data_IF_886494618967
#
_entry.id   IF_886494618967
#
_cell.length_a   1.000
_cell.length_b   1.000
_cell.length_c   1.000
_cell.angle_alpha   90.00
_cell.angle_beta   90.00
_cell.angle_gamma   90.00
#
_symmetry.space_group_name_H-M   'P 1'
#
loop_
_entity.id
_entity.type
_entity.pdbx_description
1 polymer ?
#
# COMPACT_ATOMS: atom_id res chain seq x y z
N UNK A 1 64.53 0.85 10.30
CA UNK A 1 63.56 -0.64 9.97
C UNK A 1 61.90 -0.15 10.56
N UNK A 2 61.43 0.94 10.40
CA UNK A 2 60.36 1.64 11.01
C UNK A 2 59.27 0.81 10.51
N UNK A 3 58.47 0.00 11.23
CA UNK A 3 56.87 -0.03 11.21
C UNK A 3 56.11 1.01 11.58
N UNK A 4 55.21 1.82 10.78
CA UNK A 4 54.19 2.87 11.11
C UNK A 4 53.33 2.42 11.08
N UNK A 5 52.23 1.89 12.11
CA UNK A 5 50.86 1.80 11.87
C UNK A 5 50.13 2.48 11.66
N UNK A 6 49.22 2.76 10.61
CA UNK A 6 48.24 3.33 10.23
C UNK A 6 46.46 3.22 10.79
N UNK A 7 45.51 3.34 11.44
CA UNK A 7 44.27 3.26 11.80
C UNK A 7 43.44 4.15 10.96
N UNK A 8 43.11 3.63 9.39
CA UNK A 8 41.93 4.00 8.90
C UNK A 8 41.39 3.28 7.79
N UNK A 9 40.72 2.30 8.51
CA UNK A 9 39.54 1.96 7.71
C UNK A 9 38.69 1.03 8.56
N UNK A 10 37.93 1.00 9.65
CA UNK A 10 37.35 0.87 10.76
C UNK A 10 35.86 1.40 10.99
N UNK A 11 36.58 2.99 10.85
CA UNK A 11 35.79 4.06 11.41
C UNK A 11 34.62 4.57 9.87
N UNK A 12 34.61 4.48 9.21
CA UNK A 12 34.10 4.93 7.73
C UNK A 12 32.88 3.88 7.79
N UNK A 13 33.30 2.44 7.72
CA UNK A 13 32.17 1.35 7.52
C UNK A 13 30.81 1.42 9.18
N UNK A 14 31.29 2.00 9.88
CA UNK A 14 29.71 2.02 10.85
C UNK A 14 29.44 3.26 11.10
N UNK A 15 29.88 4.25 10.33
CA UNK A 15 28.95 5.19 9.91
C UNK A 15 28.07 5.31 8.95
N UNK A 16 28.36 4.73 7.91
CA UNK A 16 27.42 4.12 6.84
C UNK A 16 25.94 3.45 7.17
N UNK A 17 26.24 2.90 8.17
CA UNK A 17 25.47 1.31 8.29
C UNK A 17 24.17 2.39 10.07
N UNK A 18 25.39 3.21 10.72
CA UNK A 18 24.53 4.30 11.10
C UNK A 18 23.08 5.36 10.97
N UNK A 19 23.81 5.72 9.09
CA UNK A 19 22.45 6.29 8.86
C UNK A 19 20.59 5.25 8.79
N UNK A 20 21.28 4.51 7.93
CA UNK A 20 19.84 3.32 8.11
C UNK A 20 19.06 3.49 9.25
N UNK A 21 20.03 3.50 10.43
CA UNK A 21 19.75 2.87 11.62
C UNK A 21 18.69 4.49 12.04
N UNK A 22 19.35 5.54 11.93
CA UNK A 22 19.18 6.77 12.37
C UNK A 22 17.57 7.05 11.76
N UNK A 23 17.28 6.42 10.80
CA UNK A 23 16.26 7.12 10.22
C UNK A 23 14.50 6.21 10.63
N UNK A 24 15.28 4.90 11.16
CA UNK A 24 13.78 4.78 11.98
C UNK A 24 13.73 5.09 13.05
N UNK A 25 14.88 5.61 13.97
CA UNK A 25 14.32 6.27 14.82
C UNK A 25 14.19 7.22 14.83
N UNK A 26 13.99 8.17 13.93
CA UNK A 26 13.27 9.48 13.74
C UNK A 26 12.35 9.55 13.26
N UNK A 27 11.95 8.42 12.69
CA UNK A 27 10.53 8.38 11.98
C UNK A 27 9.67 8.08 13.41
N UNK A 28 10.49 7.46 13.95
CA UNK A 28 9.70 6.53 15.53
C UNK A 28 9.18 8.19 16.74
N UNK A 29 10.46 9.12 16.34
CA UNK A 29 10.09 10.52 17.76
C UNK A 29 9.28 10.84 17.25
N UNK A 30 9.03 11.03 15.49
CA UNK A 30 8.09 12.60 15.34
C UNK A 30 6.49 11.86 15.86
N UNK A 31 6.78 10.61 15.73
CA UNK A 31 5.10 10.35 15.92
C UNK A 31 4.53 10.34 17.45
N UNK A 32 5.55 11.10 18.32
CA UNK A 32 5.13 11.06 19.68
C UNK A 32 4.90 12.38 20.20
N UNK A 33 4.44 13.58 19.10
CA UNK A 33 4.88 14.89 19.52
C UNK A 33 4.30 15.75 18.99
N UNK A 34 2.81 15.17 19.01
CA UNK A 34 1.56 16.41 18.86
C UNK A 34 0.36 15.68 19.56
N UNK A 35 0.12 17.04 20.59
CA UNK A 35 -0.78 16.92 21.24
C UNK A 35 -2.56 16.90 19.74
N UNK A 36 -2.59 15.83 20.13
CA UNK A 36 -3.98 15.87 19.52
C UNK A 36 -5.16 16.46 20.71
N UNK A 37 -5.67 17.07 20.74
CA UNK A 37 -7.26 17.31 21.83
C UNK A 37 -8.16 16.17 21.85
N UNK A 38 -7.85 15.37 22.84
CA UNK A 38 -9.03 14.13 23.34
C UNK A 38 -10.27 15.04 23.65
N UNK A 39 -11.41 14.62 22.02
CA UNK A 39 -12.59 14.58 22.48
C UNK A 39 -13.05 13.73 22.99
N UNK A 40 -13.77 13.66 24.67
CA UNK A 40 -14.05 12.16 24.77
C UNK A 40 -15.32 11.38 23.81
N UNK A 41 -15.15 10.11 23.56
CA UNK A 41 -16.20 9.60 22.67
C UNK A 41 -17.74 9.26 23.24
N UNK A 42 -18.01 8.77 22.18
CA UNK A 42 -19.84 8.25 22.27
C UNK A 42 -20.37 7.90 20.92
N UNK A 43 -20.74 6.99 19.90
CA UNK A 43 -20.96 7.18 19.08
C UNK A 43 -19.83 7.29 18.04
N UNK A 44 -19.57 5.59 17.43
CA UNK A 44 -18.66 4.92 16.20
C UNK A 44 -19.95 4.84 14.97
N UNK A 45 -20.05 6.43 14.56
CA UNK A 45 -21.22 6.06 12.97
C UNK A 45 -20.56 5.27 12.43
N UNK A 46 -21.00 4.60 11.58
CA UNK A 46 -21.12 3.86 10.40
C UNK A 46 -21.13 5.06 9.20
N UNK A 47 -20.01 5.00 8.52
CA UNK A 47 -20.30 5.37 6.96
C UNK A 47 -21.73 5.28 6.33
N UNK A 48 -22.48 6.47 6.15
CA UNK A 48 -23.60 6.24 5.54
C UNK A 48 -23.26 6.16 3.56
N UNK A 49 -23.45 5.08 3.37
CA UNK A 49 -23.41 4.69 1.96
C UNK A 49 -23.31 3.38 1.75
N UNK A 50 -22.59 2.44 2.00
CA UNK A 50 -22.73 1.21 2.07
C UNK A 50 -24.24 -0.01 2.18
N UNK A 51 -24.65 -0.62 1.49
CA UNK A 51 -25.52 -2.05 1.94
C UNK A 51 -25.45 -2.92 2.55
N UNK A 52 -25.80 -3.07 3.63
CA UNK A 52 -25.87 -4.26 4.62
C UNK A 52 -26.15 -5.40 3.63
N UNK A 53 -24.81 -6.04 3.91
CA UNK A 53 -24.31 -7.43 3.28
C UNK A 53 -24.12 -7.75 2.05
N UNK A 54 -23.18 -6.61 1.60
CA UNK A 54 -22.68 -6.73 0.30
C UNK A 54 -20.97 -7.06 0.53
N UNK A 55 -20.39 -7.98 0.17
CA UNK A 55 -19.09 -8.70 0.72
C UNK A 55 -18.06 -7.80 0.10
N UNK A 56 -17.29 -7.33 1.13
CA UNK A 56 -16.03 -6.47 0.55
C UNK A 56 -15.09 -7.40 0.06
N UNK A 57 -14.71 -6.81 -1.25
CA UNK A 57 -13.69 -7.92 -1.76
C UNK A 57 -13.65 -9.52 -1.83
N UNK A 58 -14.74 -10.28 -2.74
CA UNK A 58 -14.27 -11.35 -2.97
C UNK A 58 -13.25 -11.33 -3.88
N UNK A 59 -12.31 -12.71 -4.04
CA UNK A 59 -11.45 -13.06 -4.31
C UNK A 59 -11.85 -12.82 -5.56
N UNK A 60 -10.59 -12.16 -6.63
CA UNK A 60 -9.62 -11.92 -7.96
C UNK A 60 -9.01 -13.23 -7.31
N UNK A 61 -9.52 -14.68 -8.34
CA UNK A 61 -9.11 -15.65 -8.17
C UNK A 61 -6.74 -15.59 -7.86
N UNK A 62 -6.35 -16.18 -7.34
CA UNK A 62 -5.00 -16.01 -7.46
C UNK A 62 -5.01 -15.96 -8.93
N UNK A 63 -4.33 -15.12 -9.29
CA UNK A 63 -3.94 -15.71 -10.57
C UNK A 63 -3.75 -17.06 -11.31
N UNK A 64 -4.81 -17.60 -11.42
CA UNK A 64 -4.63 -18.97 -12.21
C UNK A 64 -4.70 -18.48 -13.50
N UNK A 65 -3.55 -17.96 -13.97
CA UNK A 65 -4.08 -17.69 -15.33
C UNK A 65 -2.76 -16.74 -16.30
N UNK A 66 -0.95 -17.57 -16.25
CA UNK A 66 -0.13 -17.38 -16.44
C UNK A 66 0.94 -17.03 -15.78
N UNK A 67 1.94 -17.92 -15.82
CA UNK A 67 3.54 -17.22 -15.21
C UNK A 67 3.22 -15.80 -15.95
N UNK A 68 3.82 -14.73 -16.10
CA UNK A 68 4.60 -14.06 -16.77
C UNK A 68 5.66 -15.06 -16.72
N UNK A 69 5.86 -16.01 -17.61
CA UNK A 69 6.78 -16.05 -17.85
C UNK A 69 8.02 -14.57 -17.88
N UNK A 70 9.14 -14.73 -17.77
CA UNK A 70 9.77 -13.83 -17.27
C UNK A 70 10.44 -13.81 -18.65
N UNK A 71 9.89 -12.98 -19.43
CA UNK A 71 10.58 -12.77 -20.47
C UNK A 71 11.88 -12.48 -20.51
N UNK A 72 13.07 -13.71 -21.06
CA UNK A 72 14.25 -13.49 -21.01
C UNK A 72 14.76 -11.76 -21.90
N UNK A 73 15.30 -11.24 -20.92
CA UNK A 73 15.53 -9.97 -21.21
C UNK A 73 14.82 -8.66 -20.37
N UNK A 74 13.82 -8.31 -19.50
CA UNK A 74 13.48 -7.72 -18.82
C UNK A 74 14.88 -7.24 -17.45
N UNK A 75 14.94 -6.77 -17.14
CA UNK A 75 15.90 -6.19 -15.90
C UNK A 75 15.35 -5.89 -15.02
N UNK A 76 15.00 -6.37 -14.05
CA UNK A 76 14.84 -6.32 -12.77
C UNK A 76 15.39 -5.11 -12.09
N UNK A 77 14.53 -4.73 -10.84
CA UNK A 77 15.61 -3.41 -10.26
C UNK A 77 16.29 -4.56 -9.53
N UNK A 78 17.66 -4.34 -9.70
CA UNK A 78 19.02 -5.31 -9.21
C UNK A 78 19.08 -5.43 -7.46
N UNK A 79 18.93 -6.58 -7.05
CA UNK A 79 19.19 -6.51 -5.61
C UNK A 79 20.50 -5.93 -4.69
N UNK A 80 20.16 -4.69 -4.06
CA UNK A 80 21.72 -3.93 -4.25
C UNK A 80 22.22 -4.19 -2.84
N UNK A 81 23.48 -4.00 -2.45
CA UNK A 81 24.94 -4.51 -2.10
C UNK A 81 24.36 -4.01 -0.85
N UNK A 82 23.42 -3.22 -0.18
CA UNK A 82 23.53 -2.86 0.97
C UNK A 82 22.22 -3.26 1.64
N UNK A 83 21.44 -4.25 0.96
CA UNK A 83 20.44 -5.66 1.45
C UNK A 83 21.06 -6.49 1.43
N UNK A 84 21.88 -6.77 0.74
CA UNK A 84 23.24 -8.31 0.68
C UNK A 84 23.57 -8.24 2.12
N UNK A 85 24.34 -7.39 2.67
CA UNK A 85 25.00 -6.85 3.43
C UNK A 85 24.40 -7.22 4.61
N UNK A 86 22.98 -6.38 4.71
CA UNK A 86 22.23 -6.22 6.04
C UNK A 86 21.30 -8.17 6.13
N UNK A 87 21.22 -8.69 4.69
CA UNK A 87 20.70 -9.75 5.22
C UNK A 87 21.08 -11.06 4.43
N UNK A 88 22.27 -11.03 4.20
CA UNK A 88 22.79 -12.35 3.18
C UNK A 88 22.40 -12.65 2.67
N UNK A 89 21.12 -12.03 1.25
CA UNK A 89 20.44 -12.46 0.42
C UNK A 89 21.12 -11.70 -0.52
N UNK A 90 20.94 -12.44 -1.68
CA UNK A 90 21.69 -11.70 -3.56
C UNK A 90 20.23 -11.68 -4.31
N UNK A 91 19.01 -12.07 -4.03
CA UNK A 91 18.27 -11.94 -4.92
C UNK A 91 16.87 -11.77 -4.32
N UNK A 92 15.98 -11.02 -4.77
CA UNK A 92 14.60 -11.01 -4.05
C UNK A 92 14.00 -12.07 -4.02
N UNK A 93 13.44 -11.78 -3.07
CA UNK A 93 11.75 -13.09 -2.59
C UNK A 93 11.00 -13.26 -3.81
N UNK A 94 10.16 -14.82 -3.33
CA UNK A 94 9.22 -15.21 -3.96
C UNK A 94 7.97 -14.64 -3.18
N UNK A 95 6.34 -14.90 -3.64
CA UNK A 95 5.58 -14.49 -3.31
C UNK A 95 5.55 -14.45 -1.80
N UNK A 96 6.23 -15.59 -0.62
CA UNK A 96 6.27 -15.23 1.05
C UNK A 96 7.80 -14.73 1.10
N UNK A 97 7.49 -13.63 1.39
CA UNK A 97 9.14 -13.01 1.81
C UNK A 97 9.51 -13.87 3.24
N UNK A 98 10.65 -14.06 3.48
CA UNK A 98 11.26 -14.14 4.77
C UNK A 98 11.14 -13.66 5.93
N UNK A 99 11.25 -13.58 6.66
CA UNK A 99 10.66 -12.36 7.79
C UNK A 99 11.99 -11.73 8.34
N UNK A 100 12.51 -10.55 8.56
CA UNK A 100 13.95 -10.57 8.48
C UNK A 100 13.54 -9.24 10.06
N UNK A 101 14.60 -9.95 11.31
CA UNK A 101 14.32 -8.51 12.41
C UNK A 101 15.11 -7.63 12.17
N UNK A 102 13.94 -6.56 12.50
CA UNK A 102 14.32 -4.93 13.52
C UNK A 102 14.29 -4.60 14.31
N UNK A 103 14.72 -4.10 14.72
CA UNK A 103 15.34 -3.57 16.10
C UNK A 103 14.41 -2.56 16.63
N UNK A 104 13.60 -1.94 15.60
CA UNK A 104 12.28 -1.15 15.62
C UNK A 104 11.28 -1.83 15.81
N UNK A 105 11.08 -3.21 15.67
CA UNK A 105 9.84 -3.98 15.39
C UNK A 105 9.85 -4.27 17.19
N UNK A 106 8.58 -3.68 17.84
CA UNK A 106 8.19 -4.26 18.93
C UNK A 106 6.73 -5.53 19.33
N UNK A 107 6.98 -6.44 19.38
CA UNK A 107 6.20 -7.26 19.52
C UNK A 107 5.06 -7.22 20.84
N UNK A 108 5.16 -6.49 21.65
CA UNK A 108 4.47 -6.25 22.87
C UNK A 108 3.23 -5.43 22.52
N UNK A 109 3.49 -4.41 21.79
CA UNK A 109 2.90 -3.97 21.35
C UNK A 109 1.46 -4.00 20.25
N UNK A 110 1.78 -5.36 19.80
CA UNK A 110 0.86 -5.95 18.54
C UNK A 110 -0.67 -6.35 19.67
N UNK A 111 -1.24 -6.13 19.40
CA UNK A 111 -2.91 -7.06 20.41
C UNK A 111 -2.84 -8.40 19.98
N UNK A 112 -3.32 -9.19 21.13
CA UNK A 112 -3.56 -10.56 20.80
C UNK A 112 -4.83 -10.74 20.14
N UNK A 113 -5.42 -10.54 18.84
CA UNK A 113 -6.22 -10.73 17.90
C UNK A 113 -6.07 -12.40 17.45
N UNK A 114 -7.23 -13.27 17.16
CA UNK A 114 -6.94 -14.60 16.54
C UNK A 114 -6.65 -14.06 14.85
N UNK A 115 -6.13 -14.73 14.32
CA UNK A 115 -5.75 -14.59 12.99
C UNK A 115 -7.19 -15.51 12.10
N UNK A 116 -7.48 -14.98 11.45
CA UNK A 116 -9.05 -15.72 10.31
C UNK A 116 -8.78 -15.52 9.04
N UNK A 117 -9.35 -15.93 7.97
CA UNK A 117 -8.84 -16.73 6.76
C UNK A 117 -10.36 -15.22 6.27
N UNK A 118 -10.07 -15.17 4.93
CA UNK A 118 -11.31 -14.53 4.23
C UNK A 118 -12.60 -14.65 4.31
N UNK A 119 -13.54 -13.55 4.09
CA UNK A 119 -15.34 -13.85 4.85
C UNK A 119 -15.53 -14.78 6.22
N UNK A 120 -14.70 -14.83 6.80
CA UNK A 120 -14.39 -15.75 8.12
C UNK A 120 -14.82 -14.68 9.13
N UNK A 121 -15.80 -13.56 9.31
CA UNK A 121 -15.63 -12.97 10.80
C UNK A 121 -16.62 -13.79 12.06
N UNK A 122 -16.06 -12.66 13.16
CA UNK A 122 -16.83 -13.11 14.49
C UNK A 122 -15.63 -14.25 14.97
N UNK A 123 -14.57 -14.06 14.26
CA UNK A 123 -13.61 -14.93 14.98
C UNK A 123 -12.74 -13.64 16.50
N UNK A 124 -13.04 -13.07 16.13
CA UNK A 124 -12.54 -11.41 17.11
C UNK A 124 -13.74 -10.67 17.47
N UNK A 125 -13.40 -10.16 18.67
CA UNK A 125 -14.64 -9.14 19.01
C UNK A 125 -14.68 -7.76 18.69
N UNK A 126 -15.55 -7.13 17.90
CA UNK A 126 -15.26 -5.63 17.76
C UNK A 126 -14.05 -5.05 17.54
N UNK A 127 -13.47 -5.06 18.91
CA UNK A 127 -12.59 -4.29 19.41
C UNK A 127 -11.43 -4.25 18.53
N UNK A 128 -11.14 -5.77 17.90
CA UNK A 128 -10.13 -5.54 16.84
C UNK A 128 -10.10 -4.85 15.43
N UNK A 129 -11.56 -4.44 15.49
CA UNK A 129 -11.45 -3.08 14.51
C UNK A 129 -11.10 -3.59 13.23
N UNK A 130 -11.55 -4.84 12.73
CA UNK A 130 -11.73 -5.31 11.22
C UNK A 130 -13.11 -4.23 10.43
N UNK A 131 -11.60 -3.90 9.35
CA UNK A 131 -12.50 -3.26 8.50
C UNK A 131 -13.15 -3.84 7.50
N UNK A 132 -12.54 -5.55 6.93
CA UNK A 132 -13.28 -6.29 5.84
C UNK A 132 -14.57 -6.81 6.97
N UNK A 133 -14.73 -7.02 8.21
CA UNK A 133 -15.69 -7.53 8.38
C UNK A 133 -16.95 -6.35 9.23
N UNK A 134 -16.21 -5.77 9.81
CA UNK A 134 -17.06 -4.26 10.72
C UNK A 134 -17.08 -3.25 10.01
N UNK A 135 -16.44 -2.51 8.84
CA UNK A 135 -16.22 -1.37 8.31
C UNK A 135 -15.40 -0.32 9.58
N UNK A 136 -15.00 -1.30 10.69
CA UNK A 136 -14.10 -0.50 11.37
C UNK A 136 -13.06 0.39 10.99
N UNK A 137 -13.20 1.71 11.10
CA UNK A 137 -12.34 2.71 10.91
C UNK A 137 -11.26 3.02 12.24
N UNK A 138 -9.97 2.81 12.43
CA UNK A 138 -9.23 3.65 12.98
C UNK A 138 -8.80 5.40 12.89
N UNK A 139 -8.72 5.95 14.03
CA UNK A 139 -9.15 7.66 14.08
C UNK A 139 -8.24 8.51 12.85
N UNK A 140 -6.79 7.54 12.62
CA UNK A 140 -5.83 7.96 11.70
C UNK A 140 -6.12 7.35 10.17
N UNK A 141 -6.83 6.46 10.39
CA UNK A 141 -7.22 5.77 9.11
C UNK A 141 -7.45 6.94 7.92
N UNK A 142 -7.22 7.17 6.75
CA UNK A 142 -7.72 7.57 5.58
C UNK A 142 -8.69 6.57 4.53
N UNK A 143 -9.94 7.22 4.84
CA UNK A 143 -10.69 6.37 3.85
C UNK A 143 -11.82 7.03 3.06
N UNK A 144 -11.19 8.58 2.90
CA UNK A 144 -12.33 9.73 1.99
C UNK A 144 -11.49 10.75 1.92
N UNK A 145 -12.40 11.88 1.14
CA UNK A 145 -11.23 12.68 1.07
C UNK A 145 -12.42 13.81 0.56
N UNK A 146 -12.18 14.97 0.95
CA UNK A 146 -13.18 16.30 0.66
C UNK A 146 -13.60 16.64 -1.31
N UNK A 147 -12.47 15.87 -1.71
CA UNK A 147 -12.74 15.99 -3.38
C UNK A 147 -12.98 14.48 -4.09
N UNK A 148 -13.58 13.90 -4.36
CA UNK A 148 -13.71 12.87 -5.50
C UNK A 148 -12.47 13.04 -5.96
N UNK A 149 -12.07 11.83 -5.76
CA UNK A 149 -10.30 11.25 -5.88
C UNK A 149 -10.38 9.93 -6.11
N UNK A 150 -9.72 9.29 -7.01
CA UNK A 150 -9.27 8.13 -7.49
C UNK A 150 -7.94 7.65 -6.97
N UNK A 151 -8.17 6.68 -7.05
CA UNK A 151 -7.02 5.31 -6.37
C UNK A 151 -6.72 4.26 -7.11
N UNK A 152 -5.22 3.85 -7.17
CA UNK A 152 -5.32 2.78 -8.51
C UNK A 152 -4.01 1.92 -7.34
N UNK A 153 -4.69 0.54 -7.08
CA UNK A 153 -4.16 -0.44 -6.89
C UNK A 153 -3.82 -1.74 -7.83
N UNK A 154 -2.28 -2.57 -7.18
CA UNK A 154 -2.28 -3.71 -7.25
C UNK A 154 -1.11 -3.40 -9.06
N UNK A 155 -0.81 -2.57 -8.99
CA UNK A 155 0.76 -1.78 -10.24
C UNK A 155 1.80 -2.28 -9.44
N UNK A 156 2.49 -1.81 -10.08
CA UNK A 156 2.68 -0.76 -11.58
C UNK A 156 2.93 -2.21 -12.50
N UNK A 157 2.30 -1.90 -13.68
CA UNK A 157 1.91 -3.16 -14.46
C UNK A 157 2.32 -2.89 -15.86
N UNK A 158 2.66 -3.09 -16.96
CA UNK A 158 2.30 -3.03 -18.34
C UNK A 158 1.11 -2.40 -18.39
N UNK A 159 0.42 -2.16 -18.33
CA UNK A 159 -1.06 -1.45 -18.60
C UNK A 159 -0.68 0.03 -17.83
N UNK A 160 -0.31 0.12 -16.50
CA UNK A 160 -0.51 1.59 -15.97
C UNK A 160 0.35 2.64 -17.20
N UNK A 161 1.05 1.82 -17.76
CA UNK A 161 1.32 3.23 -19.08
C UNK A 161 0.32 4.14 -19.62
N UNK A 162 -0.58 3.18 -19.97
CA UNK A 162 -1.82 3.85 -20.79
C UNK A 162 -2.59 4.88 -19.70
N UNK A 163 -2.98 4.43 -18.24
CA UNK A 163 -2.96 5.15 -17.28
C UNK A 163 -2.54 6.57 -17.68
N UNK A 164 -1.07 6.43 -16.79
CA UNK A 164 -0.53 7.78 -17.04
C UNK A 164 -0.86 8.37 -18.06
N UNK A 165 -0.75 7.97 -19.12
CA UNK A 165 -0.78 9.00 -21.01
C UNK A 165 -2.33 9.70 -20.66
N UNK A 166 -3.26 9.03 -19.88
CA UNK A 166 -4.69 9.61 -19.75
C UNK A 166 -4.57 10.43 -18.22
N UNK A 167 -3.81 10.23 -17.62
CA UNK A 167 -4.03 11.37 -16.19
C UNK A 167 -3.88 12.58 -16.48
N UNK A 168 -4.53 13.91 -16.60
CA UNK A 168 -3.65 15.28 -16.44
C UNK A 168 -3.43 15.93 -15.30
N UNK A 169 -3.63 15.11 -14.06
CA UNK A 169 -3.88 15.40 -12.61
C UNK A 169 -2.84 14.23 -11.23
N UNK A 170 -2.72 14.65 -10.49
CA UNK A 170 -1.95 13.62 -10.09
C UNK A 170 -2.79 12.83 -8.79
N UNK A 171 -2.66 11.77 -9.42
CA UNK A 171 -3.53 10.74 -8.16
C UNK A 171 -2.76 10.02 -7.64
N UNK A 172 -2.91 8.76 -6.73
CA UNK A 172 -2.46 8.11 -5.88
C UNK A 172 -2.52 6.61 -6.50
N UNK A 173 -1.48 5.67 -6.39
CA UNK A 173 -1.59 4.64 -6.73
C UNK A 173 -0.44 3.64 -5.27
N UNK A 174 -1.59 2.77 -5.24
CA UNK A 174 -0.74 1.32 -4.66
C UNK A 174 -0.22 0.05 -4.60
N UNK A 175 1.26 0.80 -5.08
CA UNK A 175 2.20 -0.61 -5.19
C UNK A 175 2.35 -1.88 -4.80
N UNK A 176 2.43 -2.96 -5.61
CA UNK A 176 3.03 -4.33 -5.12
C UNK A 176 4.61 -4.69 -5.28
N UNK A 177 5.29 -4.49 -3.45
CA UNK A 177 6.67 -4.77 -3.84
C UNK A 177 7.35 -5.33 -4.87
N UNK A 178 6.78 -6.60 -5.01
CA UNK A 178 6.97 -7.40 -6.28
C UNK A 178 7.28 -7.07 -7.63
N UNK A 179 5.91 -5.90 -8.12
CA UNK A 179 5.80 -5.61 -9.30
C UNK A 179 6.72 -4.81 -9.52
N UNK A 180 6.90 -3.79 -8.19
CA UNK A 180 7.78 -2.60 -8.21
C UNK A 180 9.18 -3.08 -8.60
N UNK A 181 10.03 -4.24 -8.36
CA UNK A 181 11.00 -5.21 -8.81
C UNK A 181 10.92 -5.78 -10.02
N UNK A 182 9.95 -5.80 -10.49
CA UNK A 182 9.72 -6.57 -12.02
C UNK A 182 9.37 -5.15 -13.24
N UNK A 183 9.23 -4.04 -12.64
CA UNK A 183 8.44 -3.21 -13.69
C UNK A 183 9.47 -1.86 -13.20
N UNK A 184 10.70 -1.82 -12.83
CA UNK A 184 10.99 -0.46 -12.22
C UNK A 184 10.57 0.96 -13.03
N UNK A 185 11.23 0.46 -14.07
CA UNK A 185 11.00 1.67 -15.39
C UNK A 185 9.75 2.32 -15.28
N UNK A 186 8.47 1.22 -14.66
CA UNK A 186 6.95 1.98 -14.73
C UNK A 186 7.30 2.84 -13.43
N UNK A 187 7.29 2.05 -12.62
CA UNK A 187 7.40 2.79 -11.26
C UNK A 187 7.86 4.28 -10.83
N UNK A 188 9.18 3.56 -11.90
CA UNK A 188 10.35 5.36 -11.63
C UNK A 188 9.42 6.50 -12.56
N UNK A 189 8.09 5.93 -13.68
CA UNK A 189 7.38 6.83 -14.42
C UNK A 189 6.38 7.17 -13.92
N UNK A 190 5.72 6.46 -12.89
CA UNK A 190 4.75 6.85 -11.56
C UNK A 190 5.53 8.09 -11.28
N UNK A 191 6.36 7.77 -10.49
CA UNK A 191 7.36 9.26 -9.51
C UNK A 191 7.21 10.33 -10.26
N UNK A 192 8.04 10.10 -11.20
CA UNK A 192 8.45 10.94 -12.36
C UNK A 192 6.82 11.95 -12.58
N UNK A 193 6.33 11.39 -13.19
CA UNK A 193 4.33 12.08 -13.23
C UNK A 193 4.56 12.91 -12.00
N UNK A 194 5.31 12.40 -10.78
CA UNK A 194 4.58 13.37 -9.38
C UNK A 194 3.26 13.27 -9.13
N UNK A 195 2.92 11.81 -9.28
CA UNK A 195 2.05 11.14 -8.08
C UNK A 195 2.48 10.67 -7.22
N UNK A 196 1.29 10.78 -6.24
CA UNK A 196 1.90 9.33 -4.18
C UNK A 196 1.86 8.07 -4.58
N UNK A 197 2.37 7.56 -4.41
CA UNK A 197 2.90 6.32 -3.97
C UNK A 197 2.73 5.82 -2.95
N UNK A 198 1.96 4.93 -2.47
CA UNK A 198 2.05 4.03 -1.50
C UNK A 198 2.52 2.49 -1.53
N UNK A 199 2.29 2.02 -0.27
CA UNK A 199 2.89 0.23 -0.36
C UNK A 199 1.34 -0.47 -0.52
N UNK A 200 1.07 -1.55 -1.64
CA UNK A 200 -0.35 -2.40 -1.48
C UNK A 200 0.42 -3.60 -0.72
N UNK A 201 1.50 -4.05 0.36
CA UNK A 201 2.18 -5.02 0.53
C UNK A 201 3.10 -5.69 0.01
N UNK A 202 4.03 -6.74 -0.34
CA UNK A 202 5.07 -7.26 -1.10
C UNK A 202 4.07 -7.91 -2.23
N UNK A 203 3.22 -8.95 -1.78
CA UNK A 203 2.48 -9.88 -2.89
C UNK A 203 1.43 -10.05 -2.73
N UNK A 204 0.66 -9.07 -2.56
CA UNK A 204 -0.85 -9.27 -2.30
C UNK A 204 -1.70 -10.42 -1.10
N UNK A 205 -0.91 -11.09 0.13
CA UNK A 205 -1.64 -11.74 0.98
C UNK A 205 -2.90 -11.13 1.93
N UNK A 206 -3.63 -11.82 2.22
CA UNK A 206 -5.05 -11.45 3.15
C UNK A 206 -4.80 -11.42 4.57
N UNK A 207 -4.03 -10.14 4.88
CA UNK A 207 -3.02 -9.99 6.28
C UNK A 207 -3.65 -10.40 6.99
N UNK A 208 -5.04 -10.94 7.70
CA UNK A 208 -5.54 -11.14 8.62
C UNK A 208 -4.81 -12.53 9.14
N UNK A 209 -4.79 -13.46 7.99
CA UNK A 209 -4.56 -14.69 8.05
C UNK A 209 -3.27 -14.67 8.82
N UNK A 210 -2.12 -13.59 8.38
CA UNK A 210 -1.25 -14.03 8.65
C UNK A 210 -0.44 -14.22 10.09
N UNK A 211 0.55 -14.16 10.16
CA UNK A 211 1.24 -14.51 11.47
C UNK A 211 2.02 -13.11 11.50
N UNK A 212 2.28 -12.68 12.74
CA UNK A 212 2.93 -11.16 12.87
C UNK A 212 4.16 -11.13 12.49
N UNK A 213 5.03 -11.98 12.27
CA UNK A 213 6.23 -12.03 11.07
C UNK A 213 6.07 -11.91 9.81
N UNK A 214 5.29 -12.43 9.41
CA UNK A 214 4.42 -12.48 7.92
C UNK A 214 4.12 -10.97 7.76
N UNK A 215 3.33 -10.35 8.57
CA UNK A 215 2.72 -9.01 8.22
C UNK A 215 3.74 -8.40 7.79
N UNK A 216 4.84 -8.17 8.83
CA UNK A 216 6.18 -7.25 8.86
C UNK A 216 6.86 -7.95 7.78
N UNK A 217 6.81 -8.78 7.52
CA UNK A 217 8.00 -9.34 6.10
C UNK A 217 7.31 -8.96 4.87
N UNK A 218 5.69 -8.85 4.50
CA UNK A 218 5.13 -8.29 3.64
C UNK A 218 5.56 -6.84 3.36
N UNK A 219 5.24 -5.56 4.77
CA UNK A 219 5.64 -4.57 4.27
C UNK A 219 7.05 -4.27 4.56
N UNK A 220 7.61 -4.54 4.94
CA UNK A 220 9.24 -4.67 5.13
C UNK A 220 9.65 -4.96 3.27
N UNK A 221 9.53 -5.99 2.68
CA UNK A 221 10.29 -6.16 1.22
C UNK A 221 9.57 -5.37 0.71
N UNK A 222 8.72 -4.99 0.52
CA UNK A 222 7.73 -3.97 0.23
C UNK A 222 8.08 -2.27 -0.21
N UNK A 223 8.53 -2.11 1.37
CA UNK A 223 9.51 -0.98 1.45
C UNK A 223 10.98 -0.59 0.89
N UNK A 224 11.24 -1.89 1.17
CA UNK A 224 12.70 -1.81 0.74
C UNK A 224 12.77 -2.09 -1.03
N UNK A 225 12.12 -2.50 -1.38
CA UNK A 225 12.10 -2.75 -2.90
C UNK A 225 11.72 -1.13 -3.43
N UNK A 226 10.52 -0.59 -2.99
CA UNK A 226 10.71 1.22 -3.29
C UNK A 226 11.51 1.99 -2.98
N UNK A 227 12.32 1.44 -2.10
CA UNK A 227 13.69 2.19 -1.46
C UNK A 227 14.98 2.06 -2.87
N UNK A 228 15.20 0.86 -3.10
CA UNK A 228 16.23 0.05 -4.03
C UNK A 228 15.75 0.48 -5.47
N UNK A 229 14.13 0.89 -5.42
CA UNK A 229 13.59 1.26 -7.72
C UNK A 229 13.86 2.40 -7.71
N UNK A 230 13.23 3.20 -6.53
CA UNK A 230 13.09 4.49 -6.53
C UNK A 230 13.62 5.69 -5.53
N UNK A 231 14.38 5.19 -4.50
CA UNK A 231 14.49 5.84 -3.70
C UNK A 231 13.15 6.88 -2.90
N UNK A 232 12.66 6.25 -2.91
CA UNK A 232 11.06 6.82 -2.01
C UNK A 232 11.06 5.20 -1.02
N UNK A 233 10.55 6.25 0.04
CA UNK A 233 10.00 5.40 1.50
C UNK A 233 8.86 6.32 1.92
N UNK A 234 7.56 5.15 1.93
CA UNK A 234 6.12 5.40 1.52
C UNK A 234 5.87 5.74 2.86
N UNK A 235 4.88 6.69 3.01
CA UNK A 235 4.13 6.94 4.03
C UNK A 235 2.58 6.05 4.25
N UNK A 236 2.00 6.16 2.86
CA UNK A 236 0.74 5.22 2.92
C UNK A 236 0.89 4.22 2.37
N UNK A 237 0.12 2.95 2.94
CA UNK A 237 -0.04 1.91 2.97
C UNK A 237 -1.80 0.97 2.87
N UNK A 238 -1.88 0.71 1.56
CA UNK A 238 -3.63 -0.05 1.78
C UNK A 238 -3.55 -1.30 1.69
N UNK A 239 -3.90 -1.90 2.65
CA UNK A 239 -4.53 -3.36 2.91
C UNK A 239 -4.98 -4.18 1.81
N UNK A 240 -4.66 -5.42 1.13
CA UNK A 240 -5.09 -6.13 0.38
C UNK A 240 -6.25 -6.23 1.14
N UNK A 241 -7.59 -6.53 0.28
CA UNK A 241 -9.23 -6.89 0.32
C UNK A 241 -9.55 -5.56 0.72
N UNK A 242 -9.14 -4.86 1.87
CA UNK A 242 -9.71 -3.86 2.53
C UNK A 242 -9.11 -4.32 4.12
N UNK A 243 -8.34 -5.44 4.13
CA UNK A 243 -8.28 -6.79 5.28
C UNK A 243 -7.40 -5.94 6.16
N UNK A 244 -7.91 -5.28 7.13
CA UNK A 244 -6.57 -4.94 8.22
C UNK A 244 -7.73 -4.95 9.30
N UNK A 245 -7.15 -5.64 10.82
CA UNK A 245 -7.50 -5.14 12.31
C UNK A 245 -6.40 -4.68 13.10
N UNK A 246 -6.50 -4.70 14.32
CA UNK A 246 -5.58 -3.94 14.77
C UNK A 246 -4.25 -4.55 15.19
N UNK A 247 -4.10 -5.83 14.72
CA UNK A 247 -2.80 -6.32 14.70
C UNK A 247 -1.90 -5.54 13.42
N UNK A 248 -2.68 -5.48 12.33
CA UNK A 248 -2.28 -4.96 11.14
C UNK A 248 -1.74 -3.31 11.36
N UNK A 249 -2.68 -3.08 11.84
CA UNK A 249 -2.47 -1.40 12.16
C UNK A 249 -1.06 -1.50 12.88
N UNK A 250 -1.40 -2.07 14.40
CA UNK A 250 -0.29 -1.64 14.93
C UNK A 250 1.20 -1.98 14.44
N UNK A 251 1.68 -2.82 13.38
CA UNK A 251 2.51 -3.45 12.84
C UNK A 251 2.81 -2.12 11.81
N UNK A 252 1.81 -1.59 10.82
CA UNK A 252 2.09 -1.44 10.22
C UNK A 252 2.54 0.59 10.26
N UNK A 253 2.27 0.99 11.52
CA UNK A 253 2.79 1.93 12.40
C UNK A 253 3.83 1.81 12.83
N UNK A 254 4.53 0.59 13.19
CA UNK A 254 6.01 1.32 13.20
C UNK A 254 6.94 1.56 12.28
N UNK A 255 6.10 0.85 11.03
CA UNK A 255 6.68 0.93 9.63
C UNK A 255 7.14 2.71 9.64
N UNK A 256 6.07 3.66 10.30
CA UNK A 256 5.09 4.76 10.10
C UNK A 256 4.39 5.18 8.58
N UNK A 257 3.61 3.96 8.53
CA UNK A 257 3.19 4.06 7.52
C UNK A 257 1.63 3.99 8.21
N UNK A 258 1.23 4.63 7.52
CA UNK A 258 -0.84 5.44 7.68
C UNK A 258 -1.59 4.42 6.89
N UNK A 259 -2.90 3.66 6.81
CA UNK A 259 -3.61 3.04 6.73
C UNK A 259 -4.59 3.61 5.38
N UNK A 260 -4.85 3.28 4.63
CA UNK A 260 -5.55 4.33 3.56
C UNK A 260 -6.57 3.08 3.27
N UNK A 261 -8.21 3.43 2.94
CA UNK A 261 -9.43 2.40 2.68
C UNK A 261 -9.73 3.21 1.46
N UNK A 262 -11.34 3.23 1.46
CA UNK A 262 -11.72 3.95 0.56
C UNK A 262 -13.19 4.22 0.95
N UNK A 263 -14.49 4.70 0.76
CA UNK A 263 -15.30 4.95 0.58
C UNK A 263 -16.60 5.00 -0.46
N UNK A 264 -15.64 4.67 -1.26
CA UNK A 264 -16.40 4.10 -2.62
C UNK A 264 -15.61 3.31 -3.66
N UNK A 265 -16.19 1.76 -3.75
CA UNK A 265 -15.80 0.62 -4.85
C UNK A 265 -16.09 0.77 -5.92
N UNK A 266 -15.38 0.22 -7.07
CA UNK A 266 -15.58 0.64 -8.53
C UNK A 266 -16.24 -0.80 -8.85
N UNK A 267 -16.11 -1.55 -8.20
CA UNK A 267 -15.61 -3.13 -8.37
C UNK A 267 -15.45 -3.46 -10.00
N UNK A 268 -14.65 -3.00 -10.43
CA UNK A 268 -13.92 -2.93 -11.32
C UNK A 268 -13.19 -4.28 -11.64
N UNK A 269 -12.67 -5.06 -10.49
CA UNK A 269 -11.97 -6.16 -10.47
C UNK A 269 -13.02 -7.27 -10.94
N UNK A 270 -14.45 -6.85 -10.66
CA UNK A 270 -15.70 -7.79 -11.31
C UNK A 270 -15.21 -8.37 -12.51
N UNK A 271 -14.66 -7.47 -13.54
CA UNK A 271 -15.16 -7.36 -14.90
C UNK A 271 -13.51 -8.23 -15.58
N UNK A 272 -12.31 -9.32 -14.68
CA UNK A 272 -11.69 -9.28 -14.69
C UNK A 272 -12.00 -11.28 -15.65
N UNK A 273 -13.28 -11.20 -14.85
CA UNK A 273 -13.39 -12.93 -14.71
C UNK A 273 -15.12 -13.03 -15.23
N UNK A 274 -14.62 -12.72 -16.98
CA UNK A 274 -15.86 -13.04 -17.86
C UNK A 274 -17.51 -14.15 -17.10
N UNK A 275 -16.94 -15.09 -16.80
CA UNK A 275 -18.30 -15.89 -16.91
C UNK A 275 -18.27 -15.90 -15.52
N UNK A 276 -17.94 -15.15 -14.43
CA UNK A 276 -18.45 -14.62 -12.93
C UNK A 276 -19.57 -12.85 -12.96
N UNK A 277 -19.21 -12.43 -13.94
CA UNK A 277 -19.70 -10.61 -13.71
C UNK A 277 -21.15 -10.65 -13.73
N UNK A 278 -21.10 -10.14 -12.17
CA UNK A 278 -22.41 -9.49 -11.82
C UNK A 278 -22.50 -7.91 -12.36
N UNK A 279 -21.61 -7.15 -12.54
CA UNK A 279 -21.64 -5.83 -12.89
C UNK A 279 -21.01 -5.85 -14.24
N UNK A 280 -21.44 -4.72 -14.89
CA UNK A 280 -21.22 -4.31 -16.16
C UNK A 280 -20.11 -3.09 -16.30
N UNK A 281 -19.39 -2.58 -17.26
CA UNK A 281 -19.04 -1.31 -17.66
C UNK A 281 -20.02 0.00 -17.01
N UNK A 282 -20.95 -0.33 -17.58
CA UNK A 282 -22.22 0.38 -17.88
C UNK A 282 -22.64 0.67 -16.28
N UNK A 283 -22.36 -0.22 -15.53
CA UNK A 283 -23.10 -0.33 -13.82
C UNK A 283 -22.10 0.67 -13.47
N UNK A 284 -20.60 0.49 -13.48
CA UNK A 284 -19.64 1.40 -13.04
C UNK A 284 -19.96 2.83 -13.14
N UNK A 285 -19.95 2.58 -14.70
CA UNK A 285 -20.00 4.41 -14.90
C UNK A 285 -21.32 4.97 -14.51
N UNK A 286 -22.62 4.25 -14.34
CA UNK A 286 -23.81 5.00 -13.95
C UNK A 286 -23.27 4.95 -12.51
N UNK A 287 -23.17 4.08 -11.67
CA UNK A 287 -22.91 4.44 -10.17
C UNK A 287 -21.82 5.34 -9.72
N UNK A 288 -20.55 5.86 -10.63
CA UNK A 288 -19.93 6.77 -10.60
C UNK A 288 -20.74 7.54 -10.62
N UNK A 289 -21.53 8.17 -11.75
CA UNK A 289 -21.96 9.13 -11.98
C UNK A 289 -22.79 9.77 -11.52
N UNK A 290 -23.39 9.03 -10.47
CA UNK A 290 -24.16 9.42 -9.15
C UNK A 290 -23.35 9.63 -7.83
N UNK A 291 -22.83 8.96 -8.16
CA UNK A 291 -21.70 8.88 -6.59
C UNK A 291 -21.21 10.29 -6.77
N UNK A 292 -21.03 10.72 -8.02
CA UNK A 292 -20.11 11.91 -8.52
C UNK A 292 -20.81 13.30 -7.54
N UNK A 293 -22.47 13.21 -7.58
CA UNK A 293 -22.84 14.51 -6.58
C UNK A 293 -22.86 14.87 -5.47
N UNK A 294 -22.42 13.90 -4.51
CA UNK A 294 -22.22 13.88 -3.23
C UNK A 294 -21.03 14.69 -3.18
N UNK A 295 -19.53 14.73 -4.04
CA UNK A 295 -18.93 15.81 -4.45
C UNK A 295 -17.41 15.78 -3.41
N UNK A 296 -17.68 14.70 -2.43
CA UNK A 296 -16.41 14.22 -2.02
C UNK A 296 -16.44 12.78 -1.36
N UNK A 297 -15.57 12.15 -1.28
CA UNK A 297 -14.93 10.79 -1.51
C UNK A 297 -13.78 10.24 -2.17
N UNK A 298 -13.09 8.86 -2.01
CA UNK A 298 -11.95 8.60 -2.23
C UNK A 298 -12.44 7.09 -3.06
N UNK A 299 -11.95 6.94 -4.46
CA UNK A 299 -12.61 5.73 -4.95
C UNK A 299 -11.56 4.53 -5.07
N UNK A 300 -11.94 3.68 -4.77
CA UNK A 300 -10.92 2.24 -5.41
C UNK A 300 -11.13 1.95 -6.41
N UNK A 301 -10.15 1.77 -7.10
CA UNK A 301 -9.74 1.08 -8.57
C UNK A 301 -8.28 0.14 -8.89
N UNK A 302 -8.15 -0.24 -10.23
CA UNK A 302 -7.07 -1.06 -10.36
C UNK A 302 -6.42 -0.76 -11.24
N UNK A 303 -4.96 -0.74 -11.10
CA UNK A 303 -4.15 -0.61 -12.67
C UNK A 303 -3.37 -1.57 -12.81
N UNK A 304 -3.76 -3.18 -11.75
CA UNK A 304 -2.90 -4.43 -12.14
C UNK A 304 -3.28 -4.81 -14.31
N UNK A 305 -4.54 -4.36 -14.41
CA UNK A 305 -4.47 -5.39 -15.51
C UNK A 305 -5.19 -3.92 -16.48
N UNK A 306 -5.01 -4.23 -18.09
CA UNK A 306 -5.65 -3.64 -18.94
C UNK A 306 -7.06 -3.31 -19.14
N UNK A 307 -7.80 -3.94 -18.86
CA UNK A 307 -9.08 -4.12 -18.31
C UNK A 307 -9.85 -3.21 -17.28
N UNK A 308 -8.64 -3.41 -15.60
CA UNK A 308 -9.17 -2.38 -14.83
C UNK A 308 -9.27 -1.12 -15.44
N UNK A 309 -7.91 -0.85 -15.99
CA UNK A 309 -7.24 0.30 -16.39
C UNK A 309 -7.91 1.25 -17.64
N UNK A 310 -8.80 0.50 -18.19
CA UNK A 310 -9.79 0.80 -19.10
C UNK A 310 -10.95 1.36 -18.41
N UNK A 311 -11.13 0.99 -17.81
CA UNK A 311 -12.35 1.51 -16.72
C UNK A 311 -11.96 2.73 -16.30
N UNK A 312 -10.38 2.45 -15.54
CA UNK A 312 -10.27 3.58 -14.93
C UNK A 312 -10.04 4.96 -15.50
N UNK A 313 -9.88 4.87 -16.86
CA UNK A 313 -9.29 5.78 -17.92
C UNK A 313 -11.05 6.80 -18.24
N UNK A 314 -12.36 5.92 -18.73
CA UNK A 314 -13.34 6.51 -18.30
C UNK A 314 -13.71 7.28 -17.05
N UNK A 315 -13.83 6.32 -16.04
CA UNK A 315 -13.84 7.00 -14.58
C UNK A 315 -13.34 8.74 -14.69
N UNK A 316 -12.03 8.65 -15.21
CA UNK A 316 -11.39 9.76 -15.05
C UNK A 316 -12.24 10.46 -15.74
N UNK A 317 -12.67 10.15 -17.12
CA UNK A 317 -13.22 11.32 -18.07
C UNK A 317 -14.69 11.52 -17.38
N UNK A 318 -15.42 10.98 -16.38
CA UNK A 318 -16.32 11.04 -15.70
C UNK A 318 -16.17 12.39 -14.58
N UNK A 319 -15.35 11.92 -13.97
CA UNK A 319 -14.98 12.92 -12.79
C UNK A 319 -14.41 14.14 -13.02
N UNK A 320 -13.46 14.27 -13.80
CA UNK A 320 -12.54 14.90 -14.24
C UNK A 320 -11.38 15.42 -13.40
N UNK A 321 -10.12 16.87 -13.73
CA UNK A 321 -9.36 16.66 -13.30
C UNK A 321 -8.58 17.36 -11.65
N UNK A 322 -10.33 17.98 -11.51
CA UNK A 322 -10.39 18.42 -9.80
C UNK A 322 -10.71 17.56 -8.96
N UNK A 323 -9.56 16.88 -8.61
CA UNK A 323 -8.87 15.54 -7.86
C UNK A 323 -7.35 15.65 -7.12
N UNK A 324 -7.98 14.62 -5.94
CA UNK A 324 -6.47 14.87 -5.10
C UNK A 324 -5.92 13.96 -4.60
N UNK A 325 -4.40 13.65 -4.60
CA UNK A 325 -3.86 12.65 -3.59
C UNK A 325 -4.21 12.31 -2.22
N UNK A 326 -4.07 11.51 -1.98
CA UNK A 326 -4.62 10.77 -0.42
C UNK A 326 -3.66 11.58 0.60
N UNK A 327 -2.02 12.39 0.33
CA UNK A 327 -1.67 13.37 0.91
C UNK A 327 -2.13 14.78 1.34
N UNK A 328 -2.67 15.10 0.31
CA UNK A 328 -3.56 16.24 0.31
C UNK A 328 -4.64 16.05 0.85
N UNK A 329 -6.32 14.90 0.77
CA UNK A 329 -7.14 14.76 1.26
C UNK A 329 -6.73 14.56 2.87
N UNK A 330 -5.54 14.02 3.45
CA UNK A 330 -4.89 13.75 4.75
C UNK A 330 -5.04 15.46 5.22
N UNK A 331 -4.68 16.26 4.44
CA UNK A 331 -3.91 17.73 5.19
C UNK A 331 -2.08 17.70 5.35
N UNK A 332 -1.72 17.12 4.55
CA UNK A 332 -0.59 16.87 4.15
C UNK A 332 -0.32 15.38 5.34
N UNK A 333 1.05 15.00 5.09
CA UNK A 333 2.36 15.16 4.40
C UNK A 333 2.54 14.47 2.91
N UNK A 334 3.44 14.70 2.11
CA UNK A 334 3.86 13.66 0.65
C UNK A 334 5.14 13.35 1.50
N UNK A 335 5.44 12.18 1.53
CA UNK A 335 6.78 11.50 2.12
C UNK A 335 7.42 11.78 3.03
N UNK A 336 8.15 10.64 3.96
CA UNK A 336 8.87 10.80 4.91
C UNK A 336 10.43 10.64 4.00
N UNK A 337 10.92 12.16 3.69
CA UNK A 337 12.08 12.33 3.11
C UNK A 337 12.37 11.54 1.11
N UNK A 338 12.33 12.53 0.52
CA UNK A 338 13.20 12.40 -0.79
C UNK A 338 14.73 13.08 -0.49
N UNK A 339 15.69 12.45 -0.68
CA UNK A 339 17.07 13.17 -0.72
C UNK A 339 17.04 13.59 -2.10
N UNK A 340 17.99 14.34 -2.31
CA UNK A 340 18.20 15.22 -3.48
C UNK A 340 19.59 14.31 -3.61
#
# INVERSE_FOLDING_TARGET
MNFTCHPSTLISRIFIMRTSYLYALVAARYAVSHKMVLSNGSDVGQPAGYPKGQPIGQPVGQPVGGFVSVRAGRKQTPFPQWLTDFTGLKEWPGIDPPYIPMDFIDFDKIPDYKRYDQGVCGANPRESCSFDCDHCLAPDDVYTCRKISQTFDDGPSPATDKLLEALDHKTTFFNLGINIVNYPEMYRKILDGGHLVGTHTWSHPFMPSLTNEQIIAQLQWSVWAMNATGHHLPKWFRPPYGAIDNRVRSIARMFGLQAVLWDHDSFDWQLINEDQTVRTEEDIYRDVQEWKHDGEGLILEHDGTFKTVQVGINVNKILGDNQMTVAECAGGIDYIRAFP
#
